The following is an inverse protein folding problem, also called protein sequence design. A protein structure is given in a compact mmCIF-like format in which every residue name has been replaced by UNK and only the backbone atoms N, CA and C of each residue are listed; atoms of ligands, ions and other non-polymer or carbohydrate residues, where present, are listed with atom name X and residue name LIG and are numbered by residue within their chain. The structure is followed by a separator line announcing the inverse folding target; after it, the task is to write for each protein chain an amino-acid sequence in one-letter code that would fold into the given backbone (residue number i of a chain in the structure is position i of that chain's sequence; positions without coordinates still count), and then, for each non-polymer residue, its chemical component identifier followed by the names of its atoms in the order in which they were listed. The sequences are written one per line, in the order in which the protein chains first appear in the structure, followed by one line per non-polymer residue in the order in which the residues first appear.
data_IF_611935434948
#
_entry.id   IF_611935434948
#
_cell.length_a   1.000
_cell.length_b   1.000
_cell.length_c   1.000
_cell.angle_alpha   90.00
_cell.angle_beta   90.00
_cell.angle_gamma   90.00
#
_symmetry.space_group_name_H-M   'P 1'
#
loop_
_entity.id
_entity.type
_entity.pdbx_description
1 polymer ?
#
# COMPACT_ATOMS: atom_id res chain seq x y z
N UNK A 1 27.80 0.89 27.34
CA UNK A 1 26.56 1.37 26.72
C UNK A 1 25.65 0.83 25.99
N UNK A 2 24.48 1.38 26.34
CA UNK A 2 23.35 0.49 25.73
C UNK A 2 23.86 0.10 24.02
N UNK A 3 23.27 -0.85 23.75
CA UNK A 3 23.57 -0.92 22.04
C UNK A 3 22.51 -0.46 21.26
N UNK A 4 23.24 0.69 20.43
CA UNK A 4 21.72 1.46 19.52
C UNK A 4 22.22 0.41 18.31
N UNK A 5 21.43 -0.57 17.44
CA UNK A 5 21.77 -0.74 16.52
C UNK A 5 21.59 0.39 15.23
N UNK A 6 22.37 0.16 14.63
CA UNK A 6 22.26 1.27 13.64
C UNK A 6 21.10 0.62 12.99
N UNK A 7 20.22 2.07 12.72
CA UNK A 7 18.93 1.94 11.73
C UNK A 7 18.95 1.94 10.81
N UNK A 8 18.28 0.94 9.97
CA UNK A 8 18.63 0.30 8.46
C UNK A 8 17.50 1.03 7.86
N UNK A 9 18.34 1.10 6.20
CA UNK A 9 17.01 1.94 5.35
C UNK A 9 15.76 1.89 5.03
N UNK A 10 15.23 3.64 6.10
CA UNK A 10 13.31 3.34 6.13
C UNK A 10 12.55 2.41 5.13
N UNK A 11 12.10 1.50 5.13
CA UNK A 11 11.17 0.79 4.67
C UNK A 11 9.96 1.83 3.70
N UNK A 12 10.36 2.47 2.49
CA UNK A 12 9.14 2.94 1.61
C UNK A 12 7.99 2.43 0.96
N UNK A 13 7.04 2.64 0.71
CA UNK A 13 6.00 1.58 -0.10
C UNK A 13 5.48 3.07 -0.39
N UNK A 14 4.82 2.70 -1.17
CA UNK A 14 4.35 3.34 -3.19
C UNK A 14 3.00 2.32 -3.20
N UNK A 15 1.83 2.68 -2.90
CA UNK A 15 0.84 2.18 -3.62
C UNK A 15 0.24 2.67 -4.79
N UNK A 16 0.11 2.11 -5.84
CA UNK A 16 -0.59 2.77 -7.08
C UNK A 16 -2.03 1.44 -7.21
N UNK A 17 -3.30 2.25 -7.02
CA UNK A 17 -4.58 1.81 -7.28
C UNK A 17 -4.53 2.43 -8.72
N UNK A 18 -5.32 1.61 -9.95
CA UNK A 18 -5.72 2.09 -10.96
C UNK A 18 -7.54 1.32 -10.79
N UNK A 19 -8.24 2.44 -11.06
CA UNK A 19 -9.50 2.62 -10.72
C UNK A 19 -10.13 3.01 -11.79
N UNK A 20 -11.17 2.21 -12.24
CA UNK A 20 -12.16 2.64 -13.80
C UNK A 20 -13.52 2.89 -12.82
N UNK A 21 -13.66 3.96 -13.07
CA UNK A 21 -15.57 4.14 -12.47
C UNK A 21 -16.44 3.73 -13.71
N UNK A 22 -17.08 2.37 -13.73
CA UNK A 22 -17.90 2.40 -14.51
C UNK A 22 -19.41 2.77 -14.15
N UNK A 23 -19.60 2.97 -13.08
CA UNK A 23 -20.86 3.64 -12.43
C UNK A 23 -21.49 4.64 -13.29
N UNK A 24 -22.82 4.73 -12.75
CA UNK A 24 -23.28 6.39 -13.21
C UNK A 24 -23.31 7.51 -12.51
N UNK A 25 -22.37 7.17 -11.31
CA UNK A 25 -22.81 8.89 -10.18
C UNK A 25 -20.88 8.81 -9.86
N UNK A 26 -20.39 10.09 -9.62
CA UNK A 26 -19.07 10.22 -9.29
C UNK A 26 -18.75 9.72 -7.85
N UNK A 27 -17.68 8.89 -7.75
CA UNK A 27 -17.03 8.84 -6.67
C UNK A 27 -16.48 9.63 -6.04
N UNK A 28 -16.68 9.60 -4.73
CA UNK A 28 -16.15 11.45 -4.38
C UNK A 28 -15.38 10.71 -2.76
N UNK A 29 -15.15 9.34 -2.21
CA UNK A 29 -14.81 9.05 -1.14
C UNK A 29 -13.75 8.08 -1.37
N UNK A 30 -13.17 7.66 -2.31
CA UNK A 30 -12.06 6.92 -2.67
C UNK A 30 -10.53 6.83 -1.69
N UNK A 31 -10.27 5.56 -0.89
CA UNK A 31 -9.46 5.98 -0.51
C UNK A 31 -9.16 4.09 -0.23
N UNK A 32 -7.08 4.20 -0.41
CA UNK A 32 -6.21 3.01 0.22
C UNK A 32 -6.45 3.23 2.07
N UNK A 33 -6.91 2.91 2.50
CA UNK A 33 -6.68 2.94 4.59
C UNK A 33 -5.37 2.09 4.70
N UNK A 34 -5.40 0.88 4.56
CA UNK A 34 -4.02 0.16 5.02
C UNK A 34 -3.73 -0.65 4.05
N UNK A 35 -2.46 -1.04 3.50
CA UNK A 35 -1.87 -2.05 3.76
C UNK A 35 -1.15 -3.41 4.62
N UNK A 36 -1.30 -4.40 4.27
CA UNK A 36 -0.44 -5.61 5.17
C UNK A 36 0.39 -6.48 3.57
N UNK A 37 1.68 -6.51 4.31
CA UNK A 37 2.71 -6.85 3.54
C UNK A 37 2.65 -8.21 4.14
N UNK A 38 2.99 -9.25 3.21
CA UNK A 38 2.85 -10.84 3.49
C UNK A 38 3.99 -11.48 2.91
N UNK A 39 4.75 -12.05 3.72
CA UNK A 39 5.95 -13.43 3.22
C UNK A 39 5.05 -13.97 2.22
N UNK A 40 5.25 -14.23 0.67
CA UNK A 40 4.62 -15.55 0.13
C UNK A 40 4.63 -16.70 0.48
N UNK A 41 6.18 -17.12 0.57
CA UNK A 41 6.30 -18.34 1.09
C UNK A 41 5.02 -19.34 2.34
N UNK A 42 4.75 -18.44 3.48
CA UNK A 42 3.64 -18.48 4.63
C UNK A 42 2.90 -18.25 5.11
N UNK A 43 2.22 -16.65 4.05
CA UNK A 43 1.60 -15.83 4.94
C UNK A 43 1.79 -15.46 5.80
N UNK A 44 2.66 -15.28 6.54
CA UNK A 44 3.13 -14.19 7.66
C UNK A 44 3.51 -12.74 7.44
N UNK A 45 2.45 -12.15 8.20
CA UNK A 45 2.93 -10.60 7.98
C UNK A 45 3.78 -9.86 8.16
N UNK A 46 4.36 -9.55 7.05
CA UNK A 46 5.43 -8.99 7.61
C UNK A 46 4.95 -7.38 8.51
N UNK A 47 4.64 -6.48 7.77
CA UNK A 47 4.06 -5.14 8.17
C UNK A 47 2.58 -4.88 8.10
N UNK A 48 1.82 -4.00 9.07
CA UNK A 48 0.68 -3.14 8.36
C UNK A 48 0.99 -2.14 8.07
N UNK A 49 0.56 -1.03 7.68
CA UNK A 49 0.89 0.19 7.16
C UNK A 49 0.05 0.55 6.86
N UNK A 50 -0.67 2.10 7.82
CA UNK A 50 -1.68 3.14 7.52
C UNK A 50 -1.28 4.10 6.19
N UNK A 51 -2.07 4.26 5.26
CA UNK A 51 -1.86 4.26 3.99
C UNK A 51 -2.49 6.26 3.67
N UNK A 52 -1.42 6.88 3.54
CA UNK A 52 -2.05 8.63 3.40
C UNK A 52 -2.19 8.50 1.79
N UNK A 53 -3.02 9.65 0.90
CA UNK A 53 -3.06 9.33 -0.18
C UNK A 53 -2.05 10.76 -0.60
N UNK A 54 -1.36 10.49 -2.09
CA UNK A 54 -0.62 11.79 -2.87
C UNK A 54 -0.95 11.98 -3.63
N UNK A 55 -1.58 13.30 -3.94
CA UNK A 55 -2.31 14.36 -5.21
C UNK A 55 -3.51 14.96 -4.36
N UNK A 56 -4.45 15.60 -5.78
CA UNK A 56 -5.00 16.57 -6.26
C UNK A 56 -6.21 16.52 -5.31
N UNK A 57 -7.00 15.16 -5.67
CA UNK A 57 -8.41 14.85 -4.99
C UNK A 57 -8.43 12.90 -5.54
N UNK A 58 -9.22 12.62 -4.67
CA UNK A 58 -9.71 11.22 -4.88
C UNK A 58 -10.94 10.71 -5.47
N UNK A 59 -11.27 11.54 -6.16
CA UNK A 59 -12.52 11.74 -6.90
C UNK A 59 -12.12 10.87 -7.97
N UNK A 60 -13.79 10.76 -8.84
CA UNK A 60 -13.39 9.27 -9.88
C UNK A 60 -14.82 9.75 -10.22
N UNK A 61 -14.73 10.71 -11.93
CA UNK A 61 -16.00 11.11 -12.46
C UNK A 61 -16.10 9.35 -13.11
N UNK A 62 -17.68 10.04 -13.63
CA UNK A 62 -18.27 8.82 -14.25
C UNK A 62 -17.67 8.15 -15.74
N UNK A 63 -17.12 7.37 -15.73
CA UNK A 63 -16.61 6.80 -16.68
C UNK A 63 -14.98 7.17 -16.68
N UNK A 64 -14.71 7.56 -15.98
CA UNK A 64 -12.86 7.95 -15.70
C UNK A 64 -12.03 6.87 -15.35
N UNK A 65 -11.15 6.90 -15.68
CA UNK A 65 -10.06 5.97 -14.86
C UNK A 65 -8.73 6.45 -14.81
N UNK A 66 -8.70 6.46 -13.79
CA UNK A 66 -7.31 7.06 -12.60
C UNK A 66 -6.57 6.31 -11.85
N UNK A 67 -5.14 6.46 -11.56
CA UNK A 67 -4.36 5.94 -10.99
C UNK A 67 -4.40 6.82 -9.30
N UNK A 68 -4.57 6.54 -8.33
CA UNK A 68 -4.35 6.89 -6.97
C UNK A 68 -3.50 7.02 -6.71
N UNK A 69 -2.17 7.07 -6.51
CA UNK A 69 -1.32 6.97 -5.42
C UNK A 69 -1.18 7.19 -3.75
N UNK A 70 -1.01 6.47 -3.45
CA UNK A 70 -0.75 6.21 -1.61
C UNK A 70 0.26 5.83 -1.08
N UNK A 71 1.11 6.62 -0.07
CA UNK A 71 2.00 6.44 1.19
C UNK A 71 1.74 5.63 2.05
N UNK A 72 2.79 4.92 2.79
CA UNK A 72 2.54 4.96 3.93
C UNK A 72 2.37 6.04 4.42
N UNK A 73 2.28 6.23 5.44
CA UNK A 73 1.92 7.47 6.98
C UNK A 73 3.69 7.14 7.56
N UNK A 74 4.36 8.29 8.00
CA UNK A 74 5.58 8.13 8.59
C UNK A 74 5.83 8.59 10.11
N UNK A 75 4.57 8.03 11.06
CA UNK A 75 4.68 8.09 12.01
C UNK A 75 5.64 7.34 12.76
N UNK A 76 6.19 6.45 12.03
CA UNK A 76 7.21 5.27 12.93
C UNK A 76 8.05 4.93 11.73
N UNK A 77 9.41 4.90 12.10
CA UNK A 77 10.68 4.26 11.17
C UNK A 77 10.70 2.33 10.98
N UNK A 78 10.11 2.16 10.28
CA UNK A 78 9.88 0.63 9.96
C UNK A 78 11.49 0.55 9.15
N UNK A 79 12.54 -0.45 9.28
CA UNK A 79 13.27 -0.91 8.77
C UNK A 79 13.61 -2.89 9.03
N UNK A 80 12.69 -3.48 8.34
CA UNK A 80 13.19 -4.53 8.45
C UNK A 80 14.35 -5.28 7.52
N UNK A 81 14.84 -6.52 8.15
CA UNK A 81 16.18 -7.21 7.60
C UNK A 81 15.55 -7.98 6.83
N UNK A 82 14.93 -8.57 5.15
CA UNK A 82 14.82 -9.08 4.26
C UNK A 82 15.62 -9.19 3.11
N UNK A 83 16.16 -10.30 3.10
CA UNK A 83 16.93 -11.03 1.95
C UNK A 83 16.44 -10.43 0.49
N UNK A 84 17.09 -9.98 -0.34
CA UNK A 84 16.84 -9.75 -2.19
C UNK A 84 16.26 -11.43 -2.68
N UNK A 85 15.60 -11.22 -3.25
CA UNK A 85 14.73 -12.60 -4.00
C UNK A 85 13.58 -12.72 -2.65
N UNK A 86 13.39 -12.84 -1.52
CA UNK A 86 11.85 -12.89 -0.68
C UNK A 86 11.06 -12.02 -2.10
N UNK A 87 10.20 -13.50 -2.12
CA UNK A 87 8.74 -12.88 -2.40
C UNK A 87 7.64 -12.75 -1.29
N UNK A 88 7.46 -11.21 -1.95
CA UNK A 88 6.24 -10.80 -0.61
C UNK A 88 5.00 -10.37 -1.59
N UNK A 89 3.55 -9.91 -0.87
CA UNK A 89 2.67 -9.65 -1.82
C UNK A 89 1.80 -8.99 -0.39
N UNK A 90 0.92 -7.35 -1.26
CA UNK A 90 0.39 -6.96 -0.03
C UNK A 90 -1.41 -7.37 -0.57
N UNK A 91 -1.64 -6.73 0.83
CA UNK A 91 -3.30 -6.98 1.11
C UNK A 91 -3.55 -5.57 1.03
N UNK A 92 -4.59 -4.69 0.29
CA UNK A 92 -4.67 -3.00 0.54
C UNK A 92 -6.23 -3.47 0.89
N UNK A 93 -6.65 -2.43 2.37
CA UNK A 93 -8.12 -2.57 2.20
C UNK A 93 -8.30 -0.88 1.65
N UNK A 94 -9.47 -0.99 0.52
CA UNK A 94 -10.04 0.16 0.06
C UNK A 94 -10.99 0.62 0.09
N UNK A 95 -11.43 1.50 0.17
CA UNK A 95 -12.85 1.99 0.99
C UNK A 95 -13.25 3.10 -0.29
N UNK A 96 -14.58 2.95 -0.13
CA UNK A 96 -15.18 4.29 -1.34
C UNK A 96 -16.94 4.40 -0.94
N UNK A 97 -17.02 5.32 -1.54
CA UNK A 97 -18.89 5.91 -1.40
C UNK A 97 -19.59 5.87 0.20
N UNK A 98 -20.57 4.85 0.49
CA UNK A 98 -20.95 4.92 1.66
C UNK A 98 -20.40 3.72 1.99
N UNK A 99 -18.94 3.65 3.01
CA UNK A 99 -18.75 2.91 3.47
C UNK A 99 -18.62 1.25 2.51
N UNK A 100 -18.37 1.44 1.17
CA UNK A 100 -18.13 -0.39 0.67
C UNK A 100 -16.73 -0.41 0.48
N UNK A 101 -16.09 -1.86 0.97
CA UNK A 101 -14.85 -1.85 1.76
C UNK A 101 -14.44 -3.07 0.95
N UNK A 102 -13.47 -3.31 0.19
CA UNK A 102 -12.95 -4.48 -0.24
C UNK A 102 -11.17 -4.72 0.09
N UNK A 103 -10.74 -5.82 -0.47
CA UNK A 103 -9.33 -6.08 0.16
C UNK A 103 -8.87 -6.84 -1.27
N UNK A 104 -7.92 -5.62 -1.84
CA UNK A 104 -7.35 -5.92 -2.97
C UNK A 104 -6.19 -6.94 -2.51
N UNK A 105 -5.69 -7.72 -3.39
CA UNK A 105 -4.11 -8.47 -3.25
C UNK A 105 -3.76 -8.50 -4.24
N UNK A 106 -2.38 -7.87 -4.27
CA UNK A 106 -1.31 -7.69 -5.41
C UNK A 106 -0.62 -9.04 -5.68
N UNK A 107 -0.25 -9.07 -6.98
CA UNK A 107 0.33 -10.42 -7.48
C UNK A 107 1.56 -10.46 -6.83
N UNK A 108 2.27 -11.78 -6.20
CA UNK A 108 3.86 -11.88 -5.72
C UNK A 108 4.88 -11.37 -6.58
N UNK A 109 5.80 -10.66 -5.78
CA UNK A 109 6.79 -9.85 -6.14
C UNK A 109 8.00 -10.03 -5.78
N UNK A 110 9.44 -10.42 -5.92
CA UNK A 110 10.23 -10.65 -5.57
C UNK A 110 11.30 -9.17 -4.89
N UNK A 111 11.65 -9.49 -4.07
CA UNK A 111 12.61 -7.80 -3.16
C UNK A 111 13.19 -7.63 -4.45
N UNK A 112 13.72 -6.61 -4.92
CA UNK A 112 14.80 -6.13 -5.90
C UNK A 112 15.40 -5.45 -4.95
N UNK A 113 16.73 -5.55 -4.97
CA UNK A 113 17.55 -4.44 -4.01
C UNK A 113 18.37 -3.71 -5.17
N UNK A 114 18.44 -2.39 -4.73
CA UNK A 114 19.06 -1.44 -5.77
C UNK A 114 20.02 -0.48 -4.24
N UNK A 115 21.62 -0.79 -3.94
CA UNK A 115 22.08 0.17 -2.73
C UNK A 115 21.81 1.54 -2.76
#
# INVERSE_FOLDING_TARGET
MPFVPEEGPPFGTIIGVFVTNTGNTTVSNFEAVRTTIYFHNNSMPLVTLNLIFVGDSTQINQGESRILMFTHDRESIFSPNIEEGTVLYSRILIRWGDNIEEILTTAPSAVYFTY
#
